data_IF_625479971087
#
_entry.id   IF_625479971087
#
_cell.length_a   1.000
_cell.length_b   1.000
_cell.length_c   1.000
_cell.angle_alpha   90.00
_cell.angle_beta   90.00
_cell.angle_gamma   90.00
#
_symmetry.space_group_name_H-M   'P 1'
#
loop_
_entity.id
_entity.type
_entity.pdbx_description
1 polymer ?
#
# COMPACT_ATOMS: atom_id res chain seq x y z
N UNK A 1 29.54 -32.67 -13.72
CA UNK A 1 29.11 -32.35 -15.27
C UNK A 1 28.03 -31.56 -15.11
N UNK A 2 28.40 -30.01 -14.42
CA UNK A 2 27.22 -29.65 -13.91
C UNK A 2 26.60 -28.75 -15.21
N UNK A 3 25.42 -29.17 -15.04
CA UNK A 3 24.69 -28.34 -16.22
C UNK A 3 23.98 -26.91 -16.29
N UNK A 4 25.12 -25.84 -16.93
CA UNK A 4 24.07 -24.30 -16.68
C UNK A 4 23.64 -24.51 -17.18
N UNK A 5 22.41 -24.23 -15.86
CA UNK A 5 20.93 -23.94 -16.52
C UNK A 5 21.27 -22.21 -17.42
N UNK A 6 20.28 -22.21 -18.75
CA UNK A 6 20.12 -21.08 -19.57
C UNK A 6 19.39 -20.03 -18.61
N UNK A 7 19.72 -19.36 -18.38
CA UNK A 7 18.60 -18.30 -17.36
C UNK A 7 18.02 -18.26 -18.92
N UNK A 8 16.53 -18.41 -18.75
CA UNK A 8 15.28 -17.44 -19.56
C UNK A 8 15.64 -16.17 -19.60
N UNK A 9 15.31 -15.72 -21.28
CA UNK A 9 15.62 -14.46 -21.30
C UNK A 9 14.53 -13.95 -21.97
N UNK A 10 13.86 -13.23 -22.29
CA UNK A 10 12.77 -12.55 -22.95
C UNK A 10 13.13 -10.69 -23.39
N UNK A 11 13.04 -10.52 -24.64
CA UNK A 11 13.24 -9.17 -25.04
C UNK A 11 12.07 -8.60 -25.71
N UNK A 12 11.23 -7.46 -25.43
CA UNK A 12 10.15 -6.92 -26.67
C UNK A 12 10.60 -5.81 -26.75
N UNK A 13 10.78 -5.15 -28.16
CA UNK A 13 11.04 -3.32 -28.21
C UNK A 13 9.86 -3.61 -29.81
N UNK A 14 9.39 -2.85 -29.13
CA UNK A 14 8.17 -1.98 -30.20
C UNK A 14 8.30 -0.15 -30.03
N UNK A 15 7.85 0.65 -30.82
CA UNK A 15 7.54 1.94 -30.66
C UNK A 15 7.17 2.43 -28.69
N UNK A 16 7.70 3.05 -28.09
CA UNK A 16 7.28 3.00 -26.76
C UNK A 16 7.22 2.00 -25.76
N UNK A 17 7.59 1.06 -26.35
CA UNK A 17 7.81 -0.40 -25.40
C UNK A 17 9.05 -0.72 -25.44
N UNK A 18 9.58 -1.02 -24.16
CA UNK A 18 10.66 -1.93 -23.95
C UNK A 18 10.74 -3.06 -22.76
N UNK A 19 11.05 -4.00 -22.73
CA UNK A 19 11.02 -5.34 -22.29
C UNK A 19 12.46 -5.49 -21.62
N UNK A 20 12.24 -6.03 -20.75
CA UNK A 20 13.72 -6.87 -21.22
C UNK A 20 13.57 -7.92 -19.59
N UNK A 21 13.65 -9.29 -19.55
CA UNK A 21 13.17 -10.25 -19.02
C UNK A 21 14.60 -11.11 -18.71
N UNK A 22 15.21 -11.66 -17.42
CA UNK A 22 16.41 -12.76 -17.20
C UNK A 22 16.39 -13.25 -16.20
N UNK A 23 15.90 -14.36 -15.90
CA UNK A 23 15.87 -14.80 -14.91
C UNK A 23 14.46 -14.51 -13.93
N UNK A 24 15.14 -13.68 -12.58
CA UNK A 24 13.75 -13.01 -11.96
C UNK A 24 14.03 -11.85 -11.86
N UNK A 25 14.57 -11.10 -13.30
CA UNK A 25 15.05 -9.87 -13.30
C UNK A 25 13.63 -9.24 -13.92
N UNK A 26 13.30 -8.27 -14.37
CA UNK A 26 12.39 -7.55 -15.47
C UNK A 26 12.49 -6.62 -15.02
N UNK A 27 12.85 -5.49 -16.64
CA UNK A 27 12.75 -4.13 -16.92
C UNK A 27 11.36 -3.84 -17.60
N UNK A 28 10.21 -3.12 -17.53
CA UNK A 28 9.82 -2.50 -18.39
C UNK A 28 9.00 -0.62 -18.08
N UNK A 29 9.76 -0.03 -19.75
CA UNK A 29 9.74 0.70 -19.97
C UNK A 29 8.57 1.20 -20.82
N UNK A 30 7.46 1.89 -20.40
CA UNK A 30 6.46 2.64 -21.38
C UNK A 30 6.29 4.41 -20.86
N UNK A 31 6.11 4.88 -22.04
CA UNK A 31 5.39 6.48 -21.03
C UNK A 31 4.72 6.79 -20.17
N UNK A 32 5.10 7.09 -19.38
CA UNK A 32 4.69 7.35 -17.93
C UNK A 32 4.52 6.32 -17.02
N UNK A 33 4.67 5.30 -17.42
CA UNK A 33 5.46 3.88 -16.53
C UNK A 33 6.86 3.24 -16.71
N UNK A 34 7.44 3.07 -15.52
CA UNK A 34 8.20 2.38 -15.88
C UNK A 34 8.46 1.09 -14.22
N UNK A 35 8.87 0.09 -14.48
CA UNK A 35 8.92 -1.30 -13.46
C UNK A 35 10.36 -1.76 -13.81
N UNK A 36 10.80 -2.12 -12.28
CA UNK A 36 12.48 -2.60 -12.24
C UNK A 36 11.87 -3.76 -10.96
N UNK A 37 11.57 -5.01 -11.70
CA UNK A 37 11.56 -5.98 -11.02
C UNK A 37 13.02 -6.82 -10.54
N UNK A 38 13.42 -7.24 -9.56
CA UNK A 38 14.52 -7.79 -8.93
C UNK A 38 14.24 -8.92 -8.01
N UNK A 39 14.45 -10.12 -8.74
CA UNK A 39 13.46 -11.39 -7.04
C UNK A 39 12.55 -10.99 -6.46
N UNK A 40 12.75 -11.01 -4.98
CA UNK A 40 11.66 -10.34 -4.39
C UNK A 40 11.38 -8.58 -4.35
N UNK A 41 11.91 -8.12 -4.70
CA UNK A 41 11.45 -6.70 -4.63
C UNK A 41 11.13 -6.26 -5.99
N UNK A 42 10.00 -5.31 -6.19
CA UNK A 42 9.74 -3.85 -7.17
C UNK A 42 9.76 -2.67 -6.83
N UNK A 43 9.89 -2.05 -7.66
CA UNK A 43 9.91 -0.44 -7.98
C UNK A 43 8.98 -0.07 -9.00
N UNK A 44 7.84 0.63 -8.87
CA UNK A 44 7.07 0.56 -10.15
C UNK A 44 6.83 2.45 -9.95
N UNK A 45 7.05 2.73 -11.11
CA UNK A 45 6.98 4.34 -11.33
C UNK A 45 5.76 4.88 -12.39
N UNK A 46 4.65 5.16 -11.67
CA UNK A 46 3.61 5.81 -12.97
C UNK A 46 2.92 6.32 -12.58
N UNK A 47 3.23 7.47 -13.94
CA UNK A 47 2.56 9.11 -13.45
C UNK A 47 2.36 10.24 -12.17
N UNK A 48 3.63 9.83 -12.03
CA UNK A 48 3.85 10.68 -10.60
C UNK A 48 3.60 9.95 -9.37
N UNK A 49 3.04 8.59 -9.48
CA UNK A 49 3.52 7.69 -7.75
C UNK A 49 4.48 6.84 -8.12
N UNK A 50 4.94 6.13 -6.79
CA UNK A 50 6.14 5.51 -6.66
C UNK A 50 5.72 4.21 -5.80
N UNK A 51 5.23 2.81 -6.19
CA UNK A 51 5.04 1.97 -5.73
C UNK A 51 6.88 0.72 -5.05
N UNK A 52 7.26 0.67 -4.03
CA UNK A 52 8.04 0.22 -3.62
C UNK A 52 7.61 -1.28 -2.79
N UNK A 53 7.67 -2.41 -3.34
CA UNK A 53 7.52 -4.03 -3.14
C UNK A 53 8.39 -4.31 -2.45
N UNK A 54 8.70 -5.21 -1.39
CA UNK A 54 9.53 -6.01 -1.18
C UNK A 54 8.97 -7.15 -0.31
N UNK A 55 8.99 -8.19 -0.52
CA UNK A 55 8.51 -9.57 -0.30
C UNK A 55 9.14 -10.32 1.24
N UNK A 56 10.42 -9.34 1.17
CA UNK A 56 11.01 -10.34 2.35
C UNK A 56 10.85 -9.75 3.78
N UNK A 57 10.03 -8.15 3.51
CA UNK A 57 9.85 -7.67 4.39
C UNK A 57 8.32 -7.41 4.14
N UNK A 58 7.55 -7.64 3.70
CA UNK A 58 5.91 -8.56 3.27
C UNK A 58 5.04 -6.97 2.96
N UNK A 59 6.68 -5.65 2.74
CA UNK A 59 5.90 -4.20 2.74
C UNK A 59 5.51 -3.52 0.95
N UNK A 60 4.27 -2.92 1.08
CA UNK A 60 4.69 -2.51 -0.20
C UNK A 60 3.90 -0.91 0.57
N UNK A 61 5.07 0.02 -0.05
CA UNK A 61 4.77 1.84 0.23
C UNK A 61 4.93 2.42 -1.23
N UNK A 62 3.77 2.95 -1.07
CA UNK A 62 3.16 3.63 -2.17
C UNK A 62 3.08 5.19 -1.72
N UNK A 63 3.66 5.82 -2.40
CA UNK A 63 4.04 7.40 -2.49
C UNK A 63 3.46 8.37 -3.76
N UNK A 64 3.07 9.48 -3.15
CA UNK A 64 3.34 10.42 -4.17
C UNK A 64 3.09 11.52 -3.64
N UNK A 65 3.49 12.92 -4.47
CA UNK A 65 3.56 14.23 -3.85
C UNK A 65 2.84 14.23 -2.38
N UNK A 66 1.31 14.13 -2.32
CA UNK A 66 0.51 14.67 -1.15
C UNK A 66 0.35 13.06 -0.75
N UNK A 67 0.37 12.20 -1.05
CA UNK A 67 -0.19 11.11 -0.29
C UNK A 67 1.15 10.15 -0.28
N UNK A 68 1.00 9.48 1.08
CA UNK A 68 1.52 8.45 1.38
C UNK A 68 1.00 6.79 1.90
N UNK A 69 1.10 5.77 1.08
CA UNK A 69 -0.27 4.83 1.94
C UNK A 69 1.18 3.63 1.95
N UNK A 70 1.71 2.99 3.65
CA UNK A 70 2.45 1.84 3.57
C UNK A 70 1.34 0.37 3.93
N UNK A 71 1.51 -0.38 3.54
CA UNK A 71 1.04 -1.93 3.66
C UNK A 71 2.01 -2.41 4.17
N UNK A 72 1.56 -3.32 5.72
CA UNK A 72 2.74 -4.28 5.97
C UNK A 72 2.13 -5.90 6.14
N UNK A 73 1.88 -6.54 5.57
CA UNK A 73 1.83 -8.11 5.81
C UNK A 73 2.54 -8.98 6.68
N UNK A 74 2.17 -9.63 7.20
CA UNK A 74 2.86 -10.94 8.10
C UNK A 74 2.24 -11.91 8.04
N UNK A 75 2.38 -12.97 8.40
CA UNK A 75 2.20 -14.28 8.76
C UNK A 75 -0.01 -13.92 8.43
N UNK A 76 -0.29 -13.78 9.56
CA UNK A 76 -1.42 -14.03 10.28
C UNK A 76 -2.43 -12.27 10.24
N UNK A 77 -1.89 -11.05 9.97
CA UNK A 77 -1.64 -9.97 10.16
C UNK A 77 -1.13 -8.93 9.05
N UNK A 78 -2.27 -7.77 9.37
CA UNK A 78 -1.99 -6.92 7.94
C UNK A 78 -2.30 -5.66 8.29
N UNK A 79 -1.29 -4.45 8.25
CA UNK A 79 -1.09 -3.58 8.72
C UNK A 79 -0.98 -2.12 7.37
N UNK A 80 -2.29 -1.38 7.54
CA UNK A 80 -2.22 -0.42 6.53
C UNK A 80 -2.17 0.97 7.27
N UNK A 81 -1.26 1.99 7.03
CA UNK A 81 -1.22 3.28 7.13
C UNK A 81 -1.47 4.26 5.83
N UNK A 82 -2.08 5.29 5.63
CA UNK A 82 -2.68 6.39 4.78
C UNK A 82 -1.97 7.40 5.76
N UNK A 83 -1.38 8.23 4.68
CA UNK A 83 -1.00 9.85 5.43
C UNK A 83 -1.34 10.74 4.26
N UNK A 84 -1.94 11.72 4.26
CA UNK A 84 -2.06 12.83 3.37
C UNK A 84 -1.26 14.21 4.05
N UNK A 85 0.02 14.48 3.80
CA UNK A 85 0.77 15.52 3.94
C UNK A 85 0.58 16.90 3.57
N UNK A 86 0.38 18.08 4.40
CA UNK A 86 -0.40 18.86 3.90
C UNK A 86 -0.78 19.90 5.68
N UNK A 87 -1.46 21.13 5.30
CA UNK A 87 -2.07 22.11 6.02
C UNK A 87 -3.60 21.28 6.73
N UNK A 88 -4.23 20.19 5.90
CA UNK A 88 -5.12 19.28 5.94
C UNK A 88 -4.88 18.14 6.48
N UNK A 89 -4.88 17.63 7.88
CA UNK A 89 -4.55 16.20 8.14
C UNK A 89 -5.98 15.42 7.38
N UNK A 90 -5.17 14.12 7.01
CA UNK A 90 -5.56 13.02 6.80
C UNK A 90 -5.10 11.38 6.62
N UNK A 91 -5.38 11.03 7.95
CA UNK A 91 -4.79 9.85 8.08
C UNK A 91 -5.50 8.66 8.53
N UNK A 92 -5.25 7.50 8.17
CA UNK A 92 -5.69 6.06 8.25
C UNK A 92 -4.92 5.71 8.57
N UNK A 93 -5.19 4.50 9.91
CA UNK A 93 -4.50 3.48 10.18
C UNK A 93 -5.22 2.09 10.10
N UNK A 94 -5.02 1.18 9.96
CA UNK A 94 -5.90 -0.19 10.15
C UNK A 94 -5.05 -1.32 10.37
N UNK A 95 -5.19 -2.23 11.37
CA UNK A 95 -4.38 -3.53 11.67
C UNK A 95 -5.48 -4.55 11.96
N UNK A 96 -5.26 -6.04 11.18
CA UNK A 96 -5.54 -7.01 10.92
C UNK A 96 -4.85 -8.08 11.66
N UNK A 97 -5.54 -8.67 12.11
CA UNK A 97 -4.65 -10.17 12.97
C UNK A 97 -5.78 -11.47 13.28
N UNK A 98 -5.39 -11.97 12.58
CA UNK A 98 -6.07 -13.62 12.43
C UNK A 98 -5.98 -14.19 14.34
N UNK A 99 -4.80 -13.69 15.21
CA UNK A 99 -4.80 -13.90 16.67
C UNK A 99 -5.77 -13.03 17.02
N UNK A 100 -6.58 -13.28 17.95
CA UNK A 100 -7.60 -11.97 18.60
C UNK A 100 -6.51 -11.39 19.72
N UNK A 101 -6.34 -10.32 19.86
CA UNK A 101 -6.14 -9.59 20.95
C UNK A 101 -7.04 -10.20 22.46
N UNK A 102 -6.40 -10.18 23.66
CA UNK A 102 -6.85 -10.38 24.76
C UNK A 102 -8.67 -10.38 24.92
N UNK A 103 -9.01 -9.06 24.43
CA UNK A 103 -10.25 -8.42 24.02
C UNK A 103 -11.83 -9.63 23.67
N UNK A 104 -10.84 -10.13 22.42
CA UNK A 104 -11.38 -10.77 21.24
C UNK A 104 -11.15 -10.10 19.78
N UNK A 105 -10.70 -8.75 19.71
CA UNK A 105 -10.72 -8.00 18.53
C UNK A 105 -9.28 -8.45 17.59
N UNK A 106 -10.07 -8.53 16.08
CA UNK A 106 -9.21 -8.72 15.19
C UNK A 106 -9.12 -8.14 14.11
N UNK A 107 -9.88 -6.76 14.26
CA UNK A 107 -9.91 -5.30 13.53
C UNK A 107 -9.17 -4.33 14.29
N UNK A 108 -8.93 -3.70 14.32
CA UNK A 108 -8.69 -1.80 15.27
C UNK A 108 -7.81 -0.96 14.16
N UNK A 109 -8.43 0.02 14.49
CA UNK A 109 -8.06 1.44 12.84
C UNK A 109 -8.42 2.65 13.55
N UNK A 110 -8.22 3.71 13.01
CA UNK A 110 -8.86 4.83 12.99
C UNK A 110 -8.55 5.58 11.65
N UNK A 111 -9.76 6.43 11.41
CA UNK A 111 -9.69 7.33 10.62
C UNK A 111 -9.50 8.77 11.73
N UNK A 112 -8.28 9.90 10.82
CA UNK A 112 -8.57 11.05 11.24
C UNK A 112 -8.51 12.17 10.03
N UNK A 113 -8.98 13.10 10.21
CA UNK A 113 -9.12 14.00 9.09
C UNK A 113 -9.73 15.35 10.20
N UNK A 114 -8.94 16.68 9.49
CA UNK A 114 -9.01 18.44 10.08
C UNK A 114 -8.36 18.60 9.07
N UNK A 115 -9.02 20.26 9.18
CA UNK A 115 -8.69 21.28 8.07
C UNK A 115 -7.31 21.86 8.42
N UNK A 116 -6.65 22.59 7.90
CA UNK A 116 -5.56 23.55 8.25
C UNK A 116 -5.63 24.56 9.78
N UNK A 117 -6.85 24.21 9.73
CA UNK A 117 -6.76 25.27 11.32
C UNK A 117 -8.34 25.43 11.82
N UNK A 118 -8.03 23.84 12.83
CA UNK A 118 -9.62 23.60 12.93
C UNK A 118 -9.49 22.15 14.16
N UNK A 119 -10.95 21.56 14.56
CA UNK A 119 -10.37 20.84 15.12
C UNK A 119 -10.19 19.53 14.71
N UNK A 120 -9.22 18.91 15.32
CA UNK A 120 -9.30 17.29 13.94
C UNK A 120 -10.34 16.25 14.79
N UNK A 121 -11.18 15.84 14.05
CA UNK A 121 -12.16 14.54 14.04
C UNK A 121 -11.36 13.50 14.10
N UNK A 122 -11.27 12.35 15.24
CA UNK A 122 -11.24 11.10 14.90
C UNK A 122 -12.41 9.89 14.91
N UNK A 123 -12.56 8.97 14.01
CA UNK A 123 -13.48 7.88 14.23
C UNK A 123 -12.35 6.58 14.82
N UNK A 124 -12.63 6.21 15.71
CA UNK A 124 -11.73 4.93 16.47
C UNK A 124 -12.55 3.60 15.86
N UNK A 125 -11.80 2.49 14.97
CA UNK A 125 -13.14 1.40 15.08
C UNK A 125 -12.12 0.05 15.65
N UNK A 126 -13.01 -1.07 16.18
CA UNK A 126 -12.84 -2.14 16.89
C UNK A 126 -13.42 -3.30 16.15
N UNK A 127 -12.98 -4.31 15.94
CA UNK A 127 -14.56 -5.40 15.47
C UNK A 127 -13.53 -6.76 15.85
N UNK A 128 -14.75 -7.89 16.04
CA UNK A 128 -14.22 -9.13 16.31
C UNK A 128 -14.23 -9.76 15.07
N UNK A 129 -14.66 -9.51 14.17
CA UNK A 129 -14.11 -10.46 12.49
C UNK A 129 -13.34 -9.64 11.69
N UNK A 130 -12.58 -10.33 10.92
CA UNK A 130 -11.86 -9.43 9.94
C UNK A 130 -12.00 -8.97 9.12
N UNK A 131 -13.95 -9.53 8.73
CA UNK A 131 -13.97 -9.23 7.15
C UNK A 131 -15.46 -8.23 7.70
N UNK A 132 -15.07 -7.31 8.92
CA UNK A 132 -16.01 -5.95 8.84
C UNK A 132 -16.39 -5.11 7.72
N UNK A 133 -17.09 -5.56 6.66
CA UNK A 133 -17.18 -4.48 5.52
C UNK A 133 -17.82 -3.61 5.75
N UNK A 134 -17.61 -2.21 5.43
CA UNK A 134 -18.17 -1.37 5.31
C UNK A 134 -18.02 -0.33 6.97
N UNK A 135 -17.42 -1.13 7.97
CA UNK A 135 -17.17 -0.77 9.11
C UNK A 135 -16.06 0.81 9.04
N UNK A 136 -15.31 0.62 8.59
CA UNK A 136 -13.90 1.88 8.07
C UNK A 136 -14.69 2.62 6.81
N UNK A 137 -15.12 2.36 6.10
CA UNK A 137 -16.36 3.20 4.91
C UNK A 137 -17.15 4.57 6.07
N UNK A 138 -17.74 3.46 7.05
CA UNK A 138 -18.45 4.03 7.82
C UNK A 138 -17.94 5.68 8.50
N UNK A 139 -16.84 5.00 9.24
CA UNK A 139 -15.61 5.92 10.16
C UNK A 139 -15.48 6.87 9.01
N UNK A 140 -15.14 6.75 7.97
CA UNK A 140 -14.70 7.42 6.95
C UNK A 140 -15.68 8.86 6.58
N UNK A 141 -16.94 8.51 6.69
CA UNK A 141 -17.98 8.90 6.07
C UNK A 141 -18.43 10.24 7.34
N UNK A 142 -18.28 9.26 8.34
CA UNK A 142 -18.54 10.38 9.84
C UNK A 142 -17.60 11.32 10.58
N UNK A 143 -16.25 11.32 10.02
CA UNK A 143 -15.13 12.03 10.04
C UNK A 143 -15.41 13.27 8.89
N UNK A 144 -15.71 12.72 7.86
CA UNK A 144 -15.56 13.67 6.41
C UNK A 144 -17.17 14.40 7.17
N UNK A 145 -18.43 13.79 7.57
CA UNK A 145 -18.90 15.10 7.91
C UNK A 145 -18.86 15.88 8.73
N UNK A 146 -18.21 15.26 9.47
CA UNK A 146 -17.55 16.28 10.70
C UNK A 146 -16.88 17.34 10.35
N UNK A 147 -15.72 17.12 9.79
CA UNK A 147 -14.75 18.32 9.30
C UNK A 147 -15.57 19.24 7.75
N UNK A 148 -16.21 18.76 7.05
CA UNK A 148 -16.70 19.35 5.85
C UNK A 148 -15.89 19.22 4.89
N UNK A 149 -15.95 19.51 4.29
CA UNK A 149 -15.67 19.06 2.74
C UNK A 149 -14.45 19.71 2.58
#
# INVERSE_FOLDING_TARGET
>A
AEASASAETARVRMPGLAVDAEGDRANVRLPGLTVDANGDQANVRIGGFSIEADDVSGSVDISSRDETVSVQARDDAAEIRTRIPGEAIRTTYILTDDRPADEGWRLVGFEARGPSGGPVVIAVVRAKDRNSDGVLDSARDLVTLNVGE
#
